data_IF_107909598935
#
_entry.id   IF_107909598935
#
_cell.length_a   1.000
_cell.length_b   1.000
_cell.length_c   1.000
_cell.angle_alpha   90.00
_cell.angle_beta   90.00
_cell.angle_gamma   90.00
#
_symmetry.space_group_name_H-M   'P 1'
#
loop_
_entity.id
_entity.type
_entity.pdbx_description
1 polymer ?
#
# COMPACT_ATOMS: atom_id res chain seq x y z
N UNK A 1 -13.62 21.46 -10.24
CA UNK A 1 -12.40 20.13 -10.26
C UNK A 1 -11.71 19.32 -9.37
N UNK A 2 -13.25 18.20 -8.72
CA UNK A 2 -12.29 17.55 -7.56
C UNK A 2 -10.33 16.91 -8.05
N UNK A 3 -9.58 16.74 -7.31
CA UNK A 3 -8.20 16.74 -7.33
C UNK A 3 -8.04 14.98 -7.12
N UNK A 4 -7.30 14.22 -8.47
CA UNK A 4 -7.16 12.68 -8.12
C UNK A 4 -5.91 12.58 -7.45
N UNK A 5 -6.62 11.49 -6.04
CA UNK A 5 -5.36 11.30 -5.26
C UNK A 5 -5.20 9.74 -5.19
N UNK A 6 -3.59 9.40 -4.84
CA UNK A 6 -3.03 8.15 -5.05
C UNK A 6 -2.61 8.43 -3.46
N UNK A 7 -2.75 7.46 -2.86
CA UNK A 7 -2.45 6.80 -1.17
C UNK A 7 -1.46 5.48 -1.30
N UNK A 8 -0.44 6.13 -1.46
CA UNK A 8 0.44 4.51 -1.38
C UNK A 8 1.20 4.12 -0.20
N UNK A 9 0.41 2.71 0.29
CA UNK A 9 1.12 2.09 1.48
C UNK A 9 2.35 1.61 1.32
N UNK A 10 3.73 1.47 1.32
CA UNK A 10 4.86 0.64 1.26
C UNK A 10 5.17 0.50 2.88
N UNK A 11 4.74 -0.91 2.95
CA UNK A 11 4.98 -1.37 4.54
C UNK A 11 6.54 -1.72 4.43
N UNK A 12 7.01 -1.28 5.44
CA UNK A 12 8.58 -1.17 5.73
C UNK A 12 9.11 -0.39 5.39
N UNK A 13 8.71 0.84 4.71
CA UNK A 13 9.48 2.24 4.41
C UNK A 13 9.70 3.34 5.75
N UNK A 14 11.16 2.71 5.98
CA UNK A 14 11.54 4.07 7.15
C UNK A 14 12.37 5.12 6.42
N UNK A 15 12.50 6.31 6.88
CA UNK A 15 12.98 7.87 6.32
C UNK A 15 14.70 7.24 5.95
N UNK A 16 15.76 6.43 6.51
CA UNK A 16 16.69 6.35 5.93
C UNK A 16 16.66 5.55 4.73
N UNK A 17 15.54 4.94 4.41
CA UNK A 17 16.07 4.27 3.08
C UNK A 17 15.20 5.26 1.75
N UNK A 18 15.32 6.40 2.35
CA UNK A 18 14.78 7.29 1.27
C UNK A 18 15.96 7.71 0.52
N UNK A 19 17.02 7.49 1.16
CA UNK A 19 18.60 7.99 0.57
C UNK A 19 18.85 7.25 -0.77
N UNK A 20 18.28 5.91 -0.60
CA UNK A 20 18.28 5.12 -1.90
C UNK A 20 17.36 4.85 -3.26
N UNK A 21 15.93 6.08 -2.20
CA UNK A 21 15.01 6.70 -3.33
C UNK A 21 14.78 7.60 -4.00
N UNK A 22 15.42 7.88 -4.79
CA UNK A 22 15.71 8.94 -5.82
C UNK A 22 14.17 9.80 -6.23
N UNK A 23 13.47 9.22 -6.60
CA UNK A 23 11.70 9.62 -6.85
C UNK A 23 10.97 10.11 -5.82
N UNK A 24 11.05 9.30 -4.66
CA UNK A 24 10.01 8.84 -3.44
C UNK A 24 11.10 10.66 -2.55
N UNK A 25 12.15 10.54 -2.55
CA UNK A 25 12.80 11.69 -1.89
C UNK A 25 12.73 12.93 -2.90
N UNK A 26 12.92 12.94 -3.83
CA UNK A 26 12.48 14.00 -4.83
C UNK A 26 10.92 14.55 -4.26
N UNK A 27 10.06 13.61 -4.32
CA UNK A 27 8.91 13.79 -3.71
C UNK A 27 8.93 14.51 -2.78
N UNK A 28 9.03 14.03 -1.36
CA UNK A 28 9.79 14.56 -0.30
C UNK A 28 9.82 15.99 -0.04
N UNK A 29 11.30 16.10 -0.79
CA UNK A 29 11.74 17.24 -1.11
C UNK A 29 11.13 18.70 -1.75
N UNK A 30 9.70 17.72 -2.66
CA UNK A 30 9.13 19.11 -3.00
C UNK A 30 7.68 19.58 -2.53
N UNK A 31 7.50 18.50 -1.24
CA UNK A 31 6.04 18.45 -0.47
C UNK A 31 6.49 18.20 1.12
N UNK A 32 5.69 17.43 1.57
CA UNK A 32 6.09 17.66 2.77
C UNK A 32 6.07 15.93 3.44
N UNK A 33 7.27 15.77 4.37
CA UNK A 33 7.52 14.35 5.32
C UNK A 33 7.28 14.46 6.29
N UNK A 34 6.95 13.60 7.15
CA UNK A 34 6.91 13.30 8.53
C UNK A 34 7.08 11.75 8.70
N UNK A 35 7.59 11.49 9.99
CA UNK A 35 6.97 10.39 10.40
C UNK A 35 5.65 10.41 11.35
N UNK A 36 5.33 8.99 10.82
CA UNK A 36 4.22 8.23 11.12
C UNK A 36 4.34 7.32 12.51
N UNK A 37 3.40 7.84 13.43
CA UNK A 37 3.41 6.48 15.01
C UNK A 37 2.19 5.45 14.09
N UNK A 38 2.45 4.90 14.54
CA UNK A 38 1.13 3.55 13.88
C UNK A 38 0.62 3.02 15.23
N UNK A 39 -0.52 3.22 14.68
CA UNK A 39 -1.69 2.43 16.01
C UNK A 39 -0.79 1.01 16.95
N UNK A 40 -1.11 0.74 17.76
CA UNK A 40 -0.72 -0.51 18.84
C UNK A 40 -2.31 -1.52 18.78
N UNK A 41 -1.66 -2.92 18.00
CA UNK A 41 -0.58 -3.68 17.67
C UNK A 41 -0.19 -3.15 16.02
N UNK A 42 1.14 -2.96 16.47
CA UNK A 42 1.69 -2.39 15.19
C UNK A 42 1.74 -3.41 13.31
N UNK A 43 0.27 -4.15 13.26
CA UNK A 43 0.71 -5.12 12.52
C UNK A 43 -0.32 -4.67 11.12
N UNK A 44 0.01 -4.98 9.90
CA UNK A 44 -0.81 -4.55 8.69
C UNK A 44 -2.49 -4.24 8.91
N UNK A 45 -3.39 -5.18 9.59
CA UNK A 45 -4.46 -5.29 9.32
C UNK A 45 -5.04 -4.03 10.18
N UNK A 46 -4.49 -3.74 11.66
CA UNK A 46 -4.69 -2.81 12.35
C UNK A 46 -4.62 -1.62 11.98
N UNK A 47 -3.13 -1.24 11.74
CA UNK A 47 -2.79 -0.02 10.53
C UNK A 47 -3.57 0.46 9.72
N UNK A 48 -3.86 -0.50 8.57
CA UNK A 48 -4.37 -0.30 7.43
C UNK A 48 -5.84 0.52 7.70
N UNK A 49 -6.75 -0.39 8.79
CA UNK A 49 -7.71 0.01 9.08
C UNK A 49 -7.74 1.12 10.16
N UNK A 50 -6.94 1.60 11.21
CA UNK A 50 -6.36 2.89 11.37
C UNK A 50 -6.54 4.12 10.21
N UNK A 51 -5.93 3.94 9.82
CA UNK A 51 -5.17 4.69 8.39
C UNK A 51 -6.24 4.88 7.29
N UNK A 52 -7.67 4.25 7.32
CA UNK A 52 -8.45 3.92 6.64
C UNK A 52 -9.88 4.95 7.46
N UNK A 53 -9.92 4.49 8.42
CA UNK A 53 -11.11 5.32 9.26
C UNK A 53 -10.89 6.07 10.22
N UNK A 54 -9.61 6.75 10.52
CA UNK A 54 -9.16 7.29 11.32
C UNK A 54 -9.66 7.22 12.88
N UNK A 55 -9.80 5.76 13.31
CA UNK A 55 -10.01 5.15 14.31
C UNK A 55 -8.99 4.28 14.82
N UNK A 56 -9.16 4.51 16.40
CA UNK A 56 -7.83 3.31 17.48
C UNK A 56 -8.82 1.65 16.90
N UNK A 57 -7.79 0.71 17.20
CA UNK A 57 -8.65 -0.62 17.31
C UNK A 57 -9.15 -1.03 18.01
N UNK A 58 -9.92 -0.60 18.92
CA UNK A 58 -10.90 -0.53 19.81
C UNK A 58 -11.94 -0.18 19.83
N UNK A 59 -12.09 0.79 18.13
CA UNK A 59 -13.21 1.11 17.67
C UNK A 59 -13.53 0.60 16.35
N UNK A 60 -12.80 0.36 15.69
CA UNK A 60 -13.26 -0.53 14.36
C UNK A 60 -12.59 -1.69 14.47
N UNK A 61 -12.14 -2.41 15.70
CA UNK A 61 -12.55 -3.82 15.66
C UNK A 61 -11.14 -4.38 15.23
N UNK A 62 -10.43 -3.84 14.82
CA UNK A 62 -9.72 -5.39 14.03
C UNK A 62 -8.37 -4.35 14.96
N UNK A 63 -8.04 -5.66 15.72
CA UNK A 63 -6.84 -5.76 16.79
C UNK A 63 -5.95 -6.35 16.10
N UNK A 64 -5.75 -7.22 15.19
CA UNK A 64 -4.40 -7.72 14.61
C UNK A 64 -4.76 -8.36 13.21
N UNK A 65 -3.81 -9.24 12.48
CA UNK A 65 -4.14 -9.89 11.84
C UNK A 65 -4.58 -10.92 11.63
N UNK A 66 -5.51 -11.37 12.61
CA UNK A 66 -6.15 -12.39 13.00
C UNK A 66 -6.43 -12.45 14.19
N UNK A 67 -7.55 -13.14 14.83
CA UNK A 67 -7.85 -13.34 16.58
C UNK A 67 -8.50 -14.50 16.78
N UNK A 68 -8.83 -15.25 17.90
CA UNK A 68 -9.70 -16.02 18.08
C UNK A 68 -11.75 -15.73 17.91
N UNK A 69 -12.57 -16.37 16.93
CA UNK A 69 -13.47 -15.71 16.68
C UNK A 69 -14.53 -16.67 18.01
N UNK A 70 -14.64 -16.31 19.50
CA UNK A 70 -15.56 -16.84 19.41
C UNK A 70 -16.81 -17.48 19.50
N UNK A 71 -17.22 -17.19 18.76
CA UNK A 71 -19.26 -17.83 17.90
C UNK A 71 -18.81 -18.94 16.82
N UNK A 72 -17.28 -18.95 16.93
CA UNK A 72 -16.87 -20.15 15.46
C UNK A 72 -16.16 -21.20 16.21
N UNK A 73 -15.41 -20.28 17.61
CA UNK A 73 -14.31 -21.38 18.23
C UNK A 73 -12.72 -21.55 17.42
N UNK A 74 -12.90 -21.00 16.73
CA UNK A 74 -11.63 -20.93 15.74
C UNK A 74 -10.38 -19.33 15.41
N UNK A 75 -9.50 -19.70 15.51
CA UNK A 75 -8.80 -18.67 15.12
C UNK A 75 -8.37 -18.70 13.30
N UNK A 76 -8.67 -17.23 13.28
CA UNK A 76 -8.80 -17.27 11.95
C UNK A 76 -7.95 -15.96 11.51
N UNK A 77 -7.52 -16.47 10.68
CA UNK A 77 -6.10 -15.29 10.23
C UNK A 77 -6.27 -14.61 8.68
N UNK A 78 -6.41 -13.16 8.85
CA UNK A 78 -6.04 -12.48 7.45
C UNK A 78 -7.94 -12.86 6.79
N UNK A 79 -8.64 -12.62 7.38
CA UNK A 79 -9.59 -12.30 7.27
C UNK A 79 -9.98 -11.30 6.10
N UNK A 80 -11.06 -11.19 4.82
CA UNK A 80 -11.13 -10.03 4.07
C UNK A 80 -12.12 -9.31 4.26
N UNK A 81 -13.21 -9.75 4.56
CA UNK A 81 -14.46 -9.03 4.60
C UNK A 81 -14.67 -7.94 5.04
N UNK A 82 -14.85 -6.46 4.34
CA UNK A 82 -15.04 -5.21 4.99
C UNK A 82 -15.89 -4.88 5.88
N UNK A 83 -16.86 -5.64 6.06
CA UNK A 83 -17.97 -5.95 7.07
C UNK A 83 -16.80 -5.99 8.69
N UNK A 84 -16.05 -6.43 8.63
CA UNK A 84 -15.86 -6.92 9.80
C UNK A 84 -14.67 -5.37 10.45
N UNK A 85 -14.54 -4.40 9.49
CA UNK A 85 -14.19 -2.91 10.14
C UNK A 85 -15.25 -2.25 10.43
N UNK A 86 -15.50 -1.98 11.50
CA UNK A 86 -16.60 -0.71 12.12
C UNK A 86 -16.11 0.81 11.68
N UNK A 87 -16.90 1.45 11.44
CA UNK A 87 -16.42 3.11 11.08
C UNK A 87 -16.81 3.08 9.41
N UNK A 88 -16.88 4.56 9.63
CA UNK A 88 -16.81 4.80 7.84
C UNK A 88 -15.68 5.06 7.57
N UNK A 89 -15.08 4.62 6.40
CA UNK A 89 -14.03 4.29 5.48
C UNK A 89 -13.56 5.86 4.75
N UNK A 90 -12.35 6.11 4.54
CA UNK A 90 -11.94 7.57 3.89
C UNK A 90 -12.68 7.94 2.13
N UNK A 91 -13.68 6.72 2.11
CA UNK A 91 -13.54 6.39 0.54
C UNK A 91 -15.31 6.92 0.88
N UNK A 92 -15.76 6.28 1.72
CA UNK A 92 -17.26 6.79 2.04
C UNK A 92 -17.65 7.86 2.49
N UNK A 93 -16.89 8.40 3.19
CA UNK A 93 -16.64 10.10 3.55
C UNK A 93 -17.05 11.19 2.38
N UNK A 94 -15.97 10.38 1.75
CA UNK A 94 -15.45 11.15 0.07
C UNK A 94 -16.76 10.98 -0.84
N UNK A 95 -16.99 10.25 -0.72
CA UNK A 95 -18.25 9.71 -2.05
C UNK A 95 -19.45 10.75 -1.06
N UNK A 96 -19.78 10.72 0.11
CA UNK A 96 -20.92 11.39 0.44
C UNK A 96 -20.41 13.18 0.19
N UNK A 97 -19.21 13.64 0.05
CA UNK A 97 -18.58 15.19 -0.21
C UNK A 97 -18.50 15.59 -1.63
N UNK A 98 -18.22 14.96 -2.36
CA UNK A 98 -17.83 15.02 -4.02
C UNK A 98 -19.06 14.60 -4.54
N UNK A 99 -19.38 15.15 -5.94
CA UNK A 99 -20.26 14.65 -7.07
C UNK A 99 -19.72 14.06 -7.84
N UNK A 100 -19.66 12.80 -8.62
CA UNK A 100 -19.16 12.04 -9.41
C UNK A 100 -17.58 11.24 -9.13
N UNK A 101 -17.61 11.40 -7.36
CA UNK A 101 -16.76 10.53 -6.94
C UNK A 101 -16.17 9.14 -7.26
N UNK A 102 -15.21 8.73 -7.39
CA UNK A 102 -14.90 7.18 -7.61
C UNK A 102 -13.44 6.98 -7.04
N UNK A 103 -13.26 5.70 -6.45
CA UNK A 103 -12.53 5.32 -5.96
C UNK A 103 -12.39 3.80 -6.01
N UNK A 104 -10.77 3.89 -6.41
CA UNK A 104 -10.49 2.02 -6.23
C UNK A 104 -9.41 1.72 -5.03
N UNK A 105 -9.39 0.51 -4.64
CA UNK A 105 -8.13 -0.20 -3.84
C UNK A 105 -7.84 -1.29 -4.57
N UNK A 106 -6.21 -1.22 -4.39
CA UNK A 106 -5.43 -2.06 -5.04
C UNK A 106 -4.94 -2.80 -3.65
N UNK A 107 -5.07 -4.13 -3.38
CA UNK A 107 -4.29 -4.67 -2.25
C UNK A 107 -4.56 -4.57 -0.86
N UNK A 108 -5.38 -3.10 -0.65
CA UNK A 108 -5.00 -2.86 1.07
C UNK A 108 -6.37 -3.86 1.51
N UNK A 109 -6.01 -4.37 2.69
CA UNK A 109 -6.76 -5.26 3.37
C UNK A 109 -8.30 -5.15 3.84
N UNK A 110 -8.71 -6.36 4.12
CA UNK A 110 -10.74 -6.16 4.21
C UNK A 110 -11.31 -5.50 3.12
N UNK A 111 -10.77 -5.72 1.87
CA UNK A 111 -11.08 -5.35 0.60
C UNK A 111 -12.28 -6.30 -0.14
N UNK A 112 -12.61 -7.20 0.06
CA UNK A 112 -13.75 -8.09 -0.19
C UNK A 112 -15.15 -7.19 0.54
N UNK A 113 -15.99 -7.19 -0.61
CA UNK A 113 -17.61 -6.14 -0.28
C UNK A 113 -17.25 -4.51 0.17
N UNK A 114 -16.40 -4.15 0.03
CA UNK A 114 -15.85 -2.80 0.37
C UNK A 114 -16.54 -1.93 -0.78
N UNK A 115 -17.11 -0.97 -0.05
CA UNK A 115 -17.83 0.36 -1.25
C UNK A 115 -16.96 1.22 -2.02
N UNK A 116 -15.84 0.66 -2.32
CA UNK A 116 -15.14 0.89 -3.73
C UNK A 116 -15.50 0.39 -4.93
N UNK A 117 -15.84 1.04 -5.82
CA UNK A 117 -15.80 1.18 -7.69
C UNK A 117 -14.85 -0.26 -8.17
N UNK A 118 -13.64 -0.30 -7.69
CA UNK A 118 -12.84 -0.97 -8.41
C UNK A 118 -12.23 -1.86 -6.88
N UNK A 119 -11.75 -2.87 -6.97
CA UNK A 119 -11.34 -3.74 -6.38
C UNK A 119 -10.18 -4.51 -6.54
N UNK A 120 -9.13 -4.98 -6.61
CA UNK A 120 -8.27 -5.92 -6.70
C UNK A 120 -7.41 -6.44 -4.80
N UNK A 121 -8.29 -7.49 -5.06
CA UNK A 121 -7.32 -7.94 -3.55
C UNK A 121 -6.81 -9.18 -3.99
N UNK A 122 -5.56 -9.85 -3.22
CA UNK A 122 -5.30 -11.22 -3.36
C UNK A 122 -6.36 -12.40 -2.30
N UNK A 123 -6.33 -13.00 -3.43
CA UNK A 123 -7.39 -14.20 -3.03
C UNK A 123 -7.22 -15.80 -3.66
N UNK A 124 -6.75 -16.87 -3.17
CA UNK A 124 -6.64 -18.22 -3.47
C UNK A 124 -8.08 -18.68 -4.28
N UNK A 125 -8.06 -19.58 -5.18
CA UNK A 125 -9.01 -19.97 -5.42
C UNK A 125 -8.66 -21.62 -4.67
N UNK A 126 -9.69 -21.93 -3.62
CA UNK A 126 -9.52 -23.52 -3.19
C UNK A 126 -10.29 -24.55 -3.80
N UNK A 127 -9.67 -25.63 -4.48
CA UNK A 127 -10.29 -26.55 -5.04
C UNK A 127 -10.76 -27.53 -4.00
N UNK A 128 -11.37 -28.65 -4.44
CA UNK A 128 -11.91 -29.43 -3.72
C UNK A 128 -11.06 -30.78 -3.42
N UNK A 129 -9.84 -30.55 -3.80
CA UNK A 129 -8.69 -31.75 -3.78
C UNK A 129 -8.37 -30.78 -2.51
N UNK A 130 -8.01 -30.15 -1.99
CA UNK A 130 -7.80 -29.10 -1.08
C UNK A 130 -6.73 -28.42 -1.74
N UNK A 131 -6.27 -28.31 -2.37
CA UNK A 131 -5.12 -27.33 -3.27
C UNK A 131 -5.75 -26.12 -3.35
N UNK A 132 -4.42 -24.76 -3.67
CA UNK A 132 -4.83 -24.14 -3.47
C UNK A 132 -4.54 -23.03 -4.67
N UNK A 133 -4.99 -22.72 -6.02
CA UNK A 133 -4.57 -21.64 -7.01
C UNK A 133 -3.83 -19.94 -6.81
N UNK A 134 -2.99 -19.37 -7.45
CA UNK A 134 -2.90 -18.32 -7.25
C UNK A 134 -4.10 -17.66 -8.09
N UNK A 135 -4.43 -17.02 -6.85
CA UNK A 135 -5.45 -15.69 -7.86
C UNK A 135 -5.70 -14.12 -7.35
N UNK A 136 -6.72 -13.49 -7.85
CA UNK A 136 -7.00 -12.68 -6.94
C UNK A 136 -8.64 -12.18 -6.84
N UNK A 137 -9.45 -11.36 -6.17
CA UNK A 137 -10.47 -11.21 -5.95
C UNK A 137 -10.61 -9.45 -6.79
N UNK A 138 -11.78 -9.74 -7.47
CA UNK A 138 -11.55 -8.37 -8.41
C UNK A 138 -12.93 -7.80 -8.46
N UNK A 139 -13.10 -6.47 -8.86
CA UNK A 139 -14.19 -5.56 -8.62
C UNK A 139 -14.04 -4.07 -9.72
N UNK A 140 -14.44 -4.35 -10.99
CA UNK A 140 -15.42 -5.14 -11.52
C UNK A 140 -15.18 -6.49 -11.96
N UNK A 141 -15.92 -7.66 -11.96
CA UNK A 141 -15.49 -9.09 -12.68
C UNK A 141 -14.47 -9.11 -13.91
N UNK A 142 -15.00 -8.29 -14.93
CA UNK A 142 -14.65 -8.40 -15.72
C UNK A 142 -12.68 -7.97 -16.22
N UNK A 143 -12.56 -6.71 -15.08
CA UNK A 143 -11.63 -6.14 -14.86
C UNK A 143 -10.29 -8.02 -14.38
N UNK A 144 -10.76 -8.72 -13.75
CA UNK A 144 -9.62 -9.90 -13.72
C UNK A 144 -9.24 -10.59 -14.65
N UNK A 145 -10.27 -11.08 -16.17
CA UNK A 145 -9.83 -11.51 -16.81
C UNK A 145 -8.46 -10.42 -18.17
N UNK A 146 -9.29 -8.90 -17.82
CA UNK A 146 -8.12 -8.13 -18.19
C UNK A 146 -6.93 -8.20 -18.02
N UNK A 147 -7.03 -8.06 -16.56
CA UNK A 147 -5.63 -8.06 -15.56
C UNK A 147 -4.70 -9.50 -15.77
N UNK A 148 -5.61 -10.13 -15.52
CA UNK A 148 -4.91 -11.58 -15.93
C UNK A 148 -4.35 -11.53 -17.57
N UNK A 149 -4.98 -11.42 -17.98
CA UNK A 149 -4.52 -11.24 -19.39
C UNK A 149 -3.11 -10.19 -19.71
N UNK A 150 -3.28 -9.59 -19.88
CA UNK A 150 -2.14 -8.34 -19.76
C UNK A 150 -0.97 -8.71 -18.78
N UNK A 151 -1.11 -9.35 -17.65
CA UNK A 151 -0.13 -9.00 -16.42
C UNK A 151 0.17 -10.74 -15.62
N UNK A 152 -0.61 -11.38 -16.86
CA UNK A 152 -0.51 -13.11 -15.88
C UNK A 152 -1.41 -13.23 -14.74
N UNK A 153 -1.51 -14.13 -14.20
CA UNK A 153 -2.16 -14.72 -13.11
C UNK A 153 -1.37 -14.25 -11.43
N UNK A 154 -1.82 -13.52 -11.00
CA UNK A 154 -1.87 -12.98 -9.52
C UNK A 154 -0.71 -13.66 -8.87
N UNK A 155 0.59 -13.55 -9.08
CA UNK A 155 1.88 -13.93 -8.09
C UNK A 155 1.42 -14.08 -6.50
N UNK A 156 0.24 -14.83 -6.32
CA UNK A 156 -0.63 -15.25 -4.47
C UNK A 156 1.17 -15.56 -3.55
N UNK A 157 1.84 -16.69 -4.30
CA UNK A 157 2.74 -17.27 -3.58
C UNK A 157 4.08 -16.29 -3.48
N UNK A 158 4.13 -15.49 -4.24
CA UNK A 158 5.20 -14.48 -3.52
C UNK A 158 4.39 -13.03 -3.36
N UNK A 159 3.35 -13.09 -3.04
CA UNK A 159 2.98 -11.67 -2.44
C UNK A 159 3.00 -11.81 -0.35
N UNK A 160 3.35 -13.07 -0.04
CA UNK A 160 3.41 -13.22 1.69
C UNK A 160 4.22 -14.04 1.66
N UNK A 161 4.80 -14.17 3.49
CA UNK A 161 5.49 -15.52 3.73
C UNK A 161 7.20 -15.73 3.58
N UNK A 162 7.44 -16.63 3.38
CA UNK A 162 9.25 -17.07 3.16
C UNK A 162 9.59 -16.81 2.34
N UNK A 163 8.73 -16.67 0.87
CA UNK A 163 8.69 -16.74 -0.80
C UNK A 163 8.21 -15.60 -1.18
N UNK A 164 7.89 -14.55 -0.19
CA UNK A 164 7.53 -12.91 -0.66
C UNK A 164 9.10 -12.21 -1.65
N UNK A 165 8.65 -11.44 -2.59
CA UNK A 165 9.47 -10.82 -3.46
C UNK A 165 8.62 -10.08 -4.45
N UNK A 166 9.80 -9.03 -4.60
CA UNK A 166 9.45 -8.35 -6.09
C UNK A 166 7.84 -8.89 -6.61
N UNK A 167 8.14 -9.72 -7.12
CA UNK A 167 6.94 -9.73 -8.38
C UNK A 167 5.52 -9.75 -8.15
N UNK A 168 5.20 -9.82 -6.56
CA UNK A 168 3.52 -9.39 -6.30
C UNK A 168 3.69 -7.78 -6.29
N UNK A 169 4.45 -7.52 -6.28
CA UNK A 169 4.55 -5.60 -5.56
C UNK A 169 4.49 -5.36 -7.28
N UNK A 170 5.12 -5.60 -8.41
CA UNK A 170 5.29 -5.02 -9.39
C UNK A 170 3.98 -5.68 -10.14
N UNK A 171 3.52 -6.28 -10.14
CA UNK A 171 1.96 -7.05 -10.50
C UNK A 171 1.11 -5.79 -10.18
N UNK A 172 0.99 -5.32 -8.68
CA UNK A 172 0.20 -4.69 -7.81
C UNK A 172 0.43 -3.15 -8.82
N UNK A 173 1.58 -2.76 -9.14
CA UNK A 173 1.88 -1.61 -9.41
C UNK A 173 1.42 -1.33 -10.53
N UNK A 174 1.53 -2.36 -11.51
CA UNK A 174 1.02 -2.81 -13.03
C UNK A 174 -0.28 -2.41 -13.18
N UNK A 175 -1.25 -3.14 -12.10
CA UNK A 175 -2.84 -2.92 -11.83
C UNK A 175 -3.31 -1.58 -11.49
N UNK A 176 -2.31 -1.26 -10.74
CA UNK A 176 -2.73 0.23 -10.61
C UNK A 176 -2.11 1.38 -11.35
N UNK A 177 -1.78 1.30 -12.34
CA UNK A 177 -1.11 2.09 -13.87
C UNK A 177 -2.89 1.62 -14.39
N UNK A 178 -3.06 0.32 -14.69
CA UNK A 178 -4.22 -0.21 -15.34
C UNK A 178 -5.20 0.62 -15.36
N UNK A 179 -5.66 0.22 -13.85
CA UNK A 179 -6.83 1.17 -13.20
C UNK A 179 -6.34 2.74 -13.02
N UNK A 180 -5.67 3.13 -12.88
CA UNK A 180 -5.20 4.95 -13.29
C UNK A 180 -5.84 5.64 -14.57
N UNK A 181 -5.16 4.08 -15.76
CA UNK A 181 -5.80 4.85 -16.95
C UNK A 181 -6.92 4.26 -17.69
N UNK A 182 -7.61 3.59 -17.26
CA UNK A 182 -9.17 2.76 -17.33
C UNK A 182 -10.10 3.60 -16.86
N UNK A 183 -10.34 3.67 -15.70
CA UNK A 183 -11.22 4.11 -14.58
C UNK A 183 -10.65 5.67 -14.02
N UNK A 184 -9.39 6.55 -14.01
CA UNK A 184 -9.30 7.33 -13.82
C UNK A 184 -9.94 7.60 -12.54
N UNK A 185 -9.62 7.24 -11.58
CA UNK A 185 -10.32 7.24 -10.08
C UNK A 185 -9.75 8.84 -9.37
N UNK A 186 -11.10 9.15 -8.70
CA UNK A 186 -10.89 9.71 -8.02
C UNK A 186 -10.00 9.93 -6.69
N UNK A 187 -9.96 8.74 -6.21
CA UNK A 187 -9.09 8.66 -4.95
C UNK A 187 -8.38 6.72 -5.74
N UNK A 188 -7.50 6.41 -5.78
CA UNK A 188 -6.75 5.27 -5.97
C UNK A 188 -5.95 5.16 -4.29
N UNK A 189 -6.19 3.78 -3.63
CA UNK A 189 -4.97 3.24 -2.51
C UNK A 189 -4.31 1.93 -3.42
N UNK A 190 -3.00 2.04 -2.94
CA UNK A 190 -2.39 0.55 -3.75
C UNK A 190 -1.45 0.39 -2.17
N UNK A 191 -1.08 -0.90 -1.72
CA UNK A 191 -0.63 -1.78 -1.14
C UNK A 191 0.82 -1.83 -1.68
N UNK A 192 1.65 -2.05 -0.96
CA UNK A 192 3.22 -2.44 -1.86
C UNK A 192 3.69 -3.34 -0.79
N UNK A 193 3.80 -4.69 -0.81
CA UNK A 193 4.20 -6.02 0.82
C UNK A 193 5.63 -5.91 0.30
N UNK A 194 6.53 -5.94 -0.62
CA UNK A 194 7.69 -6.33 -0.48
C UNK A 194 8.75 -6.12 0.67
N UNK A 195 8.92 -4.95 1.08
CA UNK A 195 10.18 -4.01 1.57
C UNK A 195 9.89 -4.74 3.08
N UNK A 196 8.95 -4.90 3.66
CA UNK A 196 8.88 -5.46 5.04
C UNK A 196 9.24 -7.12 5.37
N UNK A 197 9.36 -7.95 4.38
CA UNK A 197 10.07 -9.57 4.36
C UNK A 197 11.46 -9.12 4.07
N UNK A 198 11.79 -8.19 3.50
CA UNK A 198 13.07 -7.89 3.43
C UNK A 198 14.04 -7.71 5.18
N UNK A 199 13.23 -7.08 5.84
CA UNK A 199 13.53 -6.89 6.89
C UNK A 199 12.95 -7.82 8.12
N UNK A 200 12.46 -8.62 7.89
CA UNK A 200 11.84 -9.78 8.61
C UNK A 200 13.22 -11.19 7.98
N UNK A 201 13.61 -11.07 6.99
CA UNK A 201 14.11 -12.17 6.70
C UNK A 201 16.14 -11.69 7.12
N UNK A 202 16.48 -10.15 6.80
CA UNK A 202 17.43 -10.19 6.79
C UNK A 202 17.98 -9.16 8.53
N UNK A 203 17.21 -8.45 9.06
CA UNK A 203 17.38 -7.79 10.32
C UNK A 203 17.35 -6.30 10.11
N UNK A 204 17.63 -5.37 10.79
CA UNK A 204 17.58 -4.26 10.56
C UNK A 204 18.67 -3.82 10.56
N UNK A 205 19.98 -4.22 10.59
CA UNK A 205 21.69 -4.18 10.62
C UNK A 205 21.90 -5.09 9.47
N UNK A 206 21.40 -5.45 8.12
CA UNK A 206 22.09 -6.15 7.28
C UNK A 206 22.14 -5.08 6.05
N UNK A 207 23.50 -5.65 5.75
CA UNK A 207 24.23 -4.78 4.02
C UNK A 207 23.56 -4.31 3.18
N UNK A 208 22.47 -5.56 3.22
CA UNK A 208 21.00 -4.97 2.09
C UNK A 208 20.23 -4.32 1.91
N UNK A 209 20.40 -2.96 3.52
CA UNK A 209 19.99 -1.64 3.51
C UNK A 209 20.58 -1.07 2.68
N UNK A 210 21.45 -1.43 1.69
CA UNK A 210 22.26 -0.37 0.40
C UNK A 210 21.45 -0.62 -0.74
N UNK A 211 20.40 -1.34 -1.55
CA UNK A 211 19.87 -1.08 -1.92
C UNK A 211 18.93 -2.62 -2.46
N UNK A 212 17.47 -2.62 -2.44
CA UNK A 212 16.63 -2.57 -2.64
C UNK A 212 17.11 -2.47 -4.53
N UNK A 213 18.01 -3.64 -5.13
CA UNK A 213 18.51 -3.33 -6.11
C UNK A 213 16.82 -4.00 -7.79
N UNK A 214 16.51 -3.18 -7.56
CA UNK A 214 15.48 -2.79 -8.24
C UNK A 214 13.72 -1.75 -7.75
N UNK A 215 13.73 -1.59 -6.85
CA UNK A 215 12.68 -1.03 -6.10
C UNK A 215 12.59 0.73 -6.83
N UNK A 216 13.69 1.63 -6.56
CA UNK A 216 13.93 2.82 -6.64
C UNK A 216 14.05 3.37 -7.86
N UNK A 217 14.57 2.99 -8.76
CA UNK A 217 14.78 3.41 -10.13
C UNK A 217 14.02 3.26 -11.05
N UNK A 218 13.20 2.75 -10.34
CA UNK A 218 12.11 2.34 -11.75
C UNK A 218 10.99 1.84 -10.95
N UNK A 219 9.96 2.23 -9.52
CA UNK A 219 8.55 1.75 -9.33
C UNK A 219 7.61 1.82 -10.32
N UNK A 220 7.59 2.75 -11.35
CA UNK A 220 7.04 2.88 -12.35
C UNK A 220 7.58 1.88 -13.78
N UNK A 221 9.02 2.30 -13.95
CA UNK A 221 9.52 1.66 -15.44
C UNK A 221 10.00 0.90 -15.97
N UNK A 222 10.21 0.10 -15.04
CA UNK A 222 10.73 -1.23 -15.18
C UNK A 222 9.80 -2.36 -15.15
N UNK A 223 8.50 -2.22 -15.05
CA UNK A 223 7.44 -3.25 -14.56
C UNK A 223 7.08 -3.16 -16.38
N UNK A 224 6.90 -2.29 -16.89
CA UNK A 224 6.36 -1.88 -18.21
C UNK A 224 7.30 -2.46 -19.36
N UNK A 225 8.10 -2.95 -19.29
CA UNK A 225 8.67 -4.36 -19.96
C UNK A 225 8.47 -5.57 -20.03
N UNK A 226 8.61 -6.06 -21.42
CA UNK A 226 7.69 -7.53 -21.29
C UNK A 226 9.29 -8.62 -21.05
N UNK A 227 8.84 -9.46 -20.32
CA UNK A 227 9.73 -9.79 -19.89
C UNK A 227 9.85 -11.56 -20.46
N UNK A 228 11.27 -11.59 -21.08
CA UNK A 228 11.19 -12.97 -22.13
C UNK A 228 10.95 -14.46 -20.85
N UNK A 229 10.43 -15.48 -21.60
CA UNK A 229 9.89 -16.44 -21.36
C UNK A 229 11.36 -17.72 -20.63
N UNK A 230 11.19 -17.92 -19.52
CA UNK A 230 11.62 -18.71 -19.04
C UNK A 230 12.73 -19.33 -19.32
N UNK A 231 14.25 -19.28 -18.35
CA UNK A 231 14.95 -20.23 -18.39
C UNK A 231 15.04 -21.32 -16.85
N UNK A 232 15.50 -22.28 -16.95
CA UNK A 232 14.84 -22.96 -15.69
C UNK A 232 16.64 -22.65 -15.01
N UNK A 233 16.30 -23.00 -12.96
CA UNK A 233 17.44 -22.56 -12.84
C UNK A 233 17.75 -24.37 -12.09
N UNK A 234 18.70 -24.21 -12.13
CA UNK A 234 19.99 -25.46 -11.50
C UNK A 234 20.30 -25.64 -9.95
N UNK A 235 20.38 -25.90 -9.27
CA UNK A 235 20.66 -26.40 -7.63
C UNK A 235 21.44 -25.32 -7.14
N UNK A 236 21.19 -25.14 -6.28
CA UNK A 236 22.03 -24.70 -5.04
C UNK A 236 22.07 -25.11 -3.80
N UNK A 237 23.25 -25.47 -3.08
CA UNK A 237 22.40 -26.25 -1.70
C UNK A 237 22.56 -25.55 -0.40
N UNK A 238 22.05 -26.48 0.44
CA UNK A 238 21.96 -25.63 1.86
C UNK A 238 22.75 -25.44 2.96
N UNK A 239 22.54 -24.57 3.89
CA UNK A 239 23.21 -24.53 5.04
C UNK A 239 22.12 -24.19 6.11
N UNK A 240 22.76 -24.78 7.51
CA UNK A 240 21.95 -24.69 8.41
C UNK A 240 22.53 -23.40 9.67
N UNK A 241 21.71 -23.25 10.48
CA UNK A 241 21.98 -22.35 11.92
C UNK A 241 20.93 -21.27 12.47
N UNK A 242 20.24 -21.81 13.41
CA UNK A 242 19.97 -21.63 14.42
C UNK A 242 19.34 -19.82 15.14
N UNK A 243 18.52 -19.38 16.24
CA UNK A 243 17.93 -19.15 15.87
C UNK A 243 17.80 -17.31 16.51
N UNK A 244 17.01 -16.19 16.37
CA UNK A 244 15.75 -15.86 16.87
C UNK A 244 16.23 -14.58 17.56
N UNK A 245 16.78 -13.17 17.44
CA UNK A 245 16.31 -11.48 18.41
C UNK A 245 15.27 -11.05 17.76
N UNK A 246 14.31 -10.94 18.69
CA UNK A 246 13.10 -10.18 17.93
C UNK A 246 13.59 -8.68 18.34
N UNK A 247 13.75 -8.01 17.39
CA UNK A 247 14.02 -6.27 17.24
C UNK A 247 12.81 -5.28 17.31
N UNK A 248 12.18 -4.83 18.20
CA UNK A 248 11.52 -3.94 17.62
C UNK A 248 11.78 -2.94 16.39
N UNK A 249 11.24 -2.44 15.30
CA UNK A 249 11.75 -1.80 14.79
C UNK A 249 10.08 -0.62 14.67
N UNK A 250 10.12 0.45 15.00
CA UNK A 250 9.05 1.33 14.83
C UNK A 250 9.52 2.43 14.26
N UNK A 251 9.14 2.83 12.20
CA UNK A 251 9.25 4.21 12.30
C UNK A 251 8.76 3.69 10.58
N UNK A 252 7.59 4.18 10.53
CA UNK A 252 7.05 4.06 9.00
C UNK A 252 7.33 5.62 8.59
N UNK A 253 6.82 5.85 6.84
CA UNK A 253 7.28 7.05 6.40
C UNK A 253 5.80 6.98 5.21
N UNK A 254 4.10 7.64 5.84
CA UNK A 254 3.52 7.77 4.67
C UNK A 254 3.84 9.40 4.11
N UNK A 255 3.73 8.89 2.93
CA UNK A 255 4.03 10.21 2.03
C UNK A 255 2.66 10.37 1.75
N UNK A 256 1.53 11.51 1.93
CA UNK A 256 0.55 12.13 1.26
C UNK A 256 0.91 13.26 1.00
N UNK A 257 0.94 13.37 -0.70
CA UNK A 257 1.30 14.07 -1.61
C UNK A 257 0.02 15.12 -1.74
N UNK A 258 0.15 16.11 -0.93
CA UNK A 258 -1.02 17.15 -0.82
C UNK A 258 -0.88 18.77 -1.35
N UNK A 259 -1.86 19.30 -2.23
CA UNK A 259 -1.38 20.98 -2.90
C UNK A 259 -1.91 21.68 -1.27
N UNK A 260 -1.16 22.74 -1.35
CA UNK A 260 -0.39 23.52 -0.13
C UNK A 260 -1.67 24.21 0.47
N UNK A 261 -1.80 24.39 1.71
CA UNK A 261 -2.48 25.33 2.46
C UNK A 261 -1.67 25.77 3.38
N UNK A 262 -1.48 26.67 3.57
CA UNK A 262 -0.30 27.73 4.55
C UNK A 262 -1.15 27.88 6.10
N UNK A 263 -1.06 27.59 7.17
CA UNK A 263 -1.17 27.39 8.29
C UNK A 263 -0.56 29.02 9.18
N UNK A 264 -0.74 29.65 9.44
CA UNK A 264 0.26 30.43 10.31
C UNK A 264 -0.49 30.36 12.02
N UNK A 265 0.20 30.70 12.61
CA UNK A 265 -0.02 30.52 14.03
C UNK A 265 -0.38 32.11 14.79
N UNK A 266 -1.52 32.91 15.42
CA UNK A 266 -1.74 33.13 16.06
C UNK A 266 -2.29 32.73 17.51
N UNK A 267 -2.56 33.39 18.72
CA UNK A 267 -2.53 33.36 20.07
C UNK A 267 -4.03 33.22 20.68
N UNK A 268 -5.22 33.35 19.37
CA UNK A 268 -6.31 32.89 19.88
C UNK A 268 -6.75 32.45 18.11
N UNK A 269 -6.49 31.19 18.07
CA UNK A 269 -7.58 30.22 17.37
C UNK A 269 -7.39 30.28 15.77
N UNK A 270 -7.37 28.76 15.62
CA UNK A 270 -7.02 28.85 14.04
C UNK A 270 -8.09 29.12 12.91
N UNK A 271 -8.14 30.31 11.89
CA UNK A 271 -8.42 31.13 11.36
C UNK A 271 -7.76 30.80 9.73
N UNK A 272 -8.87 30.00 9.10
CA UNK A 272 -7.82 29.59 7.55
C UNK A 272 -8.80 30.07 6.63
N UNK A 273 -7.71 30.93 5.95
CA UNK A 273 -7.78 32.38 4.97
C UNK A 273 -7.09 31.65 3.26
N UNK A 274 -7.74 31.81 2.45
CA UNK A 274 -7.79 31.67 0.92
C UNK A 274 -6.56 32.63 0.61
N UNK A 275 -4.81 32.02 0.38
CA UNK A 275 -3.95 33.01 -0.36
C UNK A 275 -4.20 33.14 -1.57
N UNK A 276 -4.38 34.29 -1.99
CA UNK A 276 -4.44 35.34 -3.13
C UNK A 276 -3.03 34.80 -3.90
N UNK A 277 -2.79 34.58 -5.19
CA UNK A 277 -1.72 34.58 -6.10
C UNK A 277 -1.14 36.58 -6.47
N UNK A 278 -0.60 37.28 -5.54
CA UNK A 278 -0.18 38.62 -6.19
C UNK A 278 0.92 38.14 -6.98
N UNK A 279 0.91 38.36 -8.53
CA UNK A 279 1.95 38.62 -9.60
C UNK A 279 2.72 39.98 -9.20
N UNK A 280 4.26 39.76 -8.61
CA UNK A 280 5.35 40.39 -9.03
C UNK A 280 6.28 40.26 -9.66
N UNK A 281 6.07 41.26 -10.71
CA UNK A 281 7.23 41.58 -12.10
C UNK A 281 8.63 41.76 -11.27
N UNK A 282 9.60 41.21 -11.91
CA UNK A 282 11.15 41.48 -11.53
C UNK A 282 11.44 42.80 -11.85
N UNK A 283 12.82 43.74 -11.83
CA UNK A 283 13.49 44.32 -12.20
C UNK A 283 14.84 43.37 -12.27
N UNK A 284 15.67 43.33 -13.10
CA UNK A 284 16.65 43.74 -13.37
C UNK A 284 18.18 44.26 -11.96
N UNK A 285 19.29 43.42 -12.31
CA UNK A 285 20.31 43.97 -12.26
C UNK A 285 20.82 45.24 -11.47
N UNK A 286 21.35 44.95 -10.43
CA UNK A 286 23.11 44.74 -10.41
C UNK A 286 23.65 44.66 -9.19
#
# INVERSE_FOLDING_TARGET
MTQRVLLLDVVGLTQPLLAHMPNLSGLAARGASAPLAPVFPAVTCSVQSSMLTGLMPNQHGIVGNGWYFRDLGEVLLWRQSNKLVAGEKVWETAAGRFDGYTSANVGWWYAMNATNDVIVTPRPVYHQDGRKSPDCYVVPPDLHDTLTAKLGTFPLFQYWGPTANLTSSCWLIDASIDILRRYSPTLLTAYIPHLDYDFQRYGPRHRSRSAPRGTSTTLWGRCSTPRPKTASPSSLSRSTGSPGHIVRSTSTVSCVARATYRCTPNKAGNTWTRGNLALSRSPTIR
#
